data_IF_146833823867
#
_entry.id   IF_146833823867
#
_cell.length_a   1.000
_cell.length_b   1.000
_cell.length_c   1.000
_cell.angle_alpha   90.00
_cell.angle_beta   90.00
_cell.angle_gamma   90.00
#
_symmetry.space_group_name_H-M   'P 1'
#
loop_
_entity.id
_entity.type
_entity.pdbx_description
1 polymer ?
#
# COMPACT_ATOMS: atom_id res chain seq x y z
N UNK A 1 -18.60 4.88 -2.51
CA UNK A 1 -17.77 5.77 -3.36
C UNK A 1 -16.69 6.14 -2.54
N UNK A 2 -16.31 5.66 -1.90
CA UNK A 2 -14.59 5.83 -1.34
C UNK A 2 -13.57 4.86 -1.11
N UNK A 3 -12.99 4.51 -1.83
CA UNK A 3 -11.92 3.43 -1.90
C UNK A 3 -10.71 3.88 -1.81
N UNK A 4 -9.74 3.83 -0.78
CA UNK A 4 -7.98 3.55 -0.60
C UNK A 4 -7.42 3.48 -1.80
N UNK A 5 -7.78 2.39 -2.76
CA UNK A 5 -7.12 1.60 -3.52
C UNK A 5 -7.68 2.44 -5.25
N UNK A 6 -8.72 3.26 -5.12
CA UNK A 6 -8.65 3.84 -6.18
C UNK A 6 -7.74 4.25 -7.48
N UNK A 7 -7.36 3.94 -8.15
CA UNK A 7 -6.50 4.45 -9.20
C UNK A 7 -6.39 6.22 -8.86
N UNK A 8 -7.38 6.83 -9.08
CA UNK A 8 -6.71 8.40 -8.92
C UNK A 8 -6.43 8.34 -7.16
N UNK A 9 -6.91 8.11 -6.49
CA UNK A 9 -5.96 7.89 -5.15
C UNK A 9 -4.97 7.89 -5.19
N UNK A 10 -4.41 6.57 -5.58
CA UNK A 10 -2.87 6.39 -5.63
C UNK A 10 -2.05 6.89 -6.79
N UNK A 11 -2.51 7.31 -7.79
CA UNK A 11 -1.46 8.17 -8.59
C UNK A 11 -1.61 10.20 -7.61
N UNK A 12 -2.58 10.05 -7.04
CA UNK A 12 -2.17 11.65 -6.01
C UNK A 12 -1.50 11.02 -5.10
N UNK A 13 -1.19 10.10 -4.45
CA UNK A 13 -0.28 9.85 -3.45
C UNK A 13 1.32 9.34 -4.50
N UNK A 14 1.38 9.05 -5.49
CA UNK A 14 2.78 8.85 -6.30
C UNK A 14 3.49 10.01 -6.50
N UNK A 15 2.69 10.91 -7.33
CA UNK A 15 2.82 12.09 -7.32
C UNK A 15 3.60 13.14 -5.73
N UNK A 16 2.53 12.91 -4.78
CA UNK A 16 3.09 13.56 -3.77
C UNK A 16 4.66 12.70 -3.04
N UNK A 17 4.67 11.40 -3.03
CA UNK A 17 5.87 10.89 -3.11
C UNK A 17 7.15 11.25 -3.81
N UNK A 18 6.69 11.43 -5.50
CA UNK A 18 7.98 12.17 -6.21
C UNK A 18 8.27 13.28 -5.94
N UNK A 19 7.19 13.73 -5.82
CA UNK A 19 7.80 15.61 -5.14
C UNK A 19 8.53 15.81 -4.02
N UNK A 20 7.98 14.70 -2.82
CA UNK A 20 8.73 14.77 -2.06
C UNK A 20 10.22 14.27 -1.85
N UNK A 21 10.02 13.35 -2.40
CA UNK A 21 11.58 12.62 -2.55
C UNK A 21 12.28 13.84 -3.75
N UNK A 22 12.05 14.55 -4.83
CA UNK A 22 12.80 15.48 -5.15
C UNK A 22 13.26 16.41 -4.06
N UNK A 23 12.72 16.95 -3.28
CA UNK A 23 13.01 18.35 -2.14
C UNK A 23 13.74 17.13 -1.07
N UNK A 24 13.71 15.73 -0.90
CA UNK A 24 14.23 15.74 0.25
C UNK A 24 13.43 16.02 1.25
N UNK A 25 12.61 15.50 1.15
CA UNK A 25 11.13 16.38 2.19
C UNK A 25 10.62 14.64 2.92
N UNK A 26 10.61 14.36 4.20
CA UNK A 26 9.69 12.81 4.72
C UNK A 26 8.33 13.03 5.09
N UNK A 27 7.96 11.99 4.44
CA UNK A 27 6.53 11.91 4.15
C UNK A 27 6.11 10.96 5.44
N UNK A 28 4.79 11.56 6.21
CA UNK A 28 4.21 10.62 6.96
C UNK A 28 2.45 10.65 6.77
N UNK A 29 1.94 9.34 6.53
CA UNK A 29 0.57 8.78 6.20
C UNK A 29 0.42 8.24 7.89
N UNK A 30 -1.25 9.19 7.69
CA UNK A 30 -1.95 8.73 8.95
C UNK A 30 -3.21 8.18 8.31
N UNK A 31 -3.91 7.18 8.95
CA UNK A 31 -5.45 7.29 8.82
C UNK A 31 -5.46 5.71 8.35
N UNK A 32 -6.61 5.21 8.26
CA UNK A 32 -6.98 3.63 8.08
C UNK A 32 -6.19 3.41 6.97
N UNK A 33 -6.39 3.83 5.82
CA UNK A 33 -5.21 3.45 4.84
C UNK A 33 -3.87 2.92 5.16
N UNK A 34 -2.84 3.80 6.29
CA UNK A 34 -1.62 3.27 7.18
C UNK A 34 -1.76 1.65 7.92
N UNK A 35 -3.18 1.48 8.61
CA UNK A 35 -3.38 0.31 9.16
C UNK A 35 -3.97 -0.80 8.11
N UNK A 36 -4.46 -0.80 6.35
CA UNK A 36 -4.57 -1.50 5.89
C UNK A 36 -3.20 -2.28 5.18
N UNK A 37 -3.56 -3.72 5.24
CA UNK A 37 -2.26 -4.21 4.91
C UNK A 37 -2.35 -4.39 3.13
N UNK A 38 -3.32 -4.20 2.37
CA UNK A 38 -3.88 -3.97 0.74
C UNK A 38 -3.23 -3.05 0.55
N UNK A 39 -3.61 -1.32 1.34
CA UNK A 39 -2.98 -0.19 1.26
C UNK A 39 -1.35 -0.02 1.39
N UNK A 40 -1.09 -0.89 2.57
CA UNK A 40 0.41 -0.67 3.32
C UNK A 40 1.10 -1.31 2.04
N UNK A 41 0.68 -2.23 1.34
CA UNK A 41 1.65 -2.87 0.37
C UNK A 41 2.11 -1.40 -0.74
N UNK A 42 0.87 -1.15 -1.14
CA UNK A 42 1.30 -0.29 -2.37
C UNK A 42 1.89 1.28 -1.67
N UNK A 43 1.56 1.66 -0.33
CA UNK A 43 2.52 2.68 0.38
C UNK A 43 3.97 2.83 0.41
N UNK A 44 4.16 1.36 0.88
CA UNK A 44 5.53 1.04 0.60
C UNK A 44 6.40 0.90 -0.97
N UNK A 45 5.81 0.81 -1.59
CA UNK A 45 6.37 0.62 -2.52
C UNK A 45 6.24 1.77 -3.59
N UNK A 46 5.40 2.29 -3.28
CA UNK A 46 5.46 4.36 -3.33
C UNK A 46 6.32 4.83 -2.92
N UNK A 47 7.00 4.56 -1.86
CA UNK A 47 7.92 5.43 -1.06
C UNK A 47 7.89 5.93 0.18
N UNK A 48 6.69 5.10 1.15
CA UNK A 48 6.00 5.52 2.38
C UNK A 48 6.72 4.73 3.13
N UNK A 49 7.36 5.91 4.22
CA UNK A 49 8.18 5.11 5.07
C UNK A 49 7.76 5.17 6.35
N UNK A 50 7.17 6.24 7.00
CA UNK A 50 6.62 6.47 8.44
C UNK A 50 5.05 6.80 7.93
N UNK A 51 4.01 5.27 8.62
CA UNK A 51 2.65 5.20 8.90
C UNK A 51 2.55 4.73 10.49
N UNK A 52 0.98 5.94 10.30
CA UNK A 52 0.94 6.28 11.78
C UNK A 52 -0.21 5.30 11.71
N UNK A 53 -1.10 4.57 12.56
CA UNK A 53 -1.73 3.71 12.94
C UNK A 53 -2.37 3.12 14.21
N UNK A 54 -3.82 2.67 14.68
CA UNK A 54 -4.40 2.09 15.54
C UNK A 54 -2.73 1.23 15.82
N UNK A 55 -3.57 1.23 17.05
CA UNK A 55 -2.70 -0.34 17.77
C UNK A 55 -2.75 -1.12 17.67
N UNK A 56 -4.04 -1.61 16.73
CA UNK A 56 -4.62 -3.27 16.61
C UNK A 56 -3.96 -3.52 14.98
N UNK A 57 -3.83 -2.52 14.12
CA UNK A 57 -3.12 -2.46 12.88
C UNK A 57 -1.53 -2.73 12.74
N UNK A 58 -0.87 -2.10 14.08
CA UNK A 58 0.58 -2.03 14.14
C UNK A 58 1.04 -3.68 13.65
N UNK A 59 0.77 -4.26 14.85
CA UNK A 59 1.10 -6.04 14.59
C UNK A 59 1.21 -6.65 13.19
N UNK A 60 -0.36 -6.53 12.61
CA UNK A 60 -0.93 -6.98 11.50
C UNK A 60 0.17 -6.37 10.41
N UNK A 61 0.56 -5.29 10.10
CA UNK A 61 1.31 -4.18 9.44
C UNK A 61 2.55 -4.70 9.43
N UNK A 62 3.21 -5.08 10.41
CA UNK A 62 4.40 -5.54 10.92
C UNK A 62 4.67 -6.62 10.65
N UNK A 63 4.18 -7.67 10.20
CA UNK A 63 3.86 -8.83 10.09
C UNK A 63 3.68 -8.98 8.32
N UNK A 64 3.18 -8.12 7.71
CA UNK A 64 3.52 -7.91 6.07
C UNK A 64 4.63 -7.36 5.94
N UNK A 65 4.98 -6.58 6.36
CA UNK A 65 6.26 -5.50 6.16
C UNK A 65 7.79 -6.80 5.77
N UNK A 66 7.37 -7.22 6.86
CA UNK A 66 8.80 -8.54 7.27
C UNK A 66 8.81 -9.46 6.38
N UNK A 67 7.79 -9.83 5.44
CA UNK A 67 7.56 -10.42 4.39
C UNK A 67 7.83 -10.46 2.94
N UNK A 68 7.52 -9.36 2.79
CA UNK A 68 7.23 -8.59 1.45
C UNK A 68 8.82 -7.71 1.13
N UNK A 69 9.01 -8.13 -0.51
CA UNK A 69 10.69 -7.52 -1.08
C UNK A 69 9.82 -5.98 -1.14
N UNK A 70 10.60 -5.28 -1.19
CA UNK A 70 10.55 -3.95 -1.68
C UNK A 70 10.51 -3.74 -2.96
N UNK A 71 11.41 -4.20 -4.04
CA UNK A 71 11.48 -4.13 -5.42
C UNK A 71 10.37 -4.45 -5.68
N UNK A 72 9.67 -5.74 -5.42
CA UNK A 72 8.76 -6.28 -5.85
C UNK A 72 7.30 -5.58 -5.38
N UNK A 73 7.40 -5.07 -4.48
CA UNK A 73 6.91 -3.96 -4.20
C UNK A 73 6.30 -2.41 -4.46
N UNK A 74 7.43 -2.14 -5.01
CA UNK A 74 7.85 -1.58 -5.88
C UNK A 74 7.15 -1.37 -7.54
N UNK A 75 7.37 -2.92 -7.97
CA UNK A 75 6.54 -3.22 -9.42
C UNK A 75 5.52 -3.48 -9.27
N UNK A 76 5.11 -3.95 -8.35
CA UNK A 76 3.23 -3.65 -7.75
C UNK A 76 2.51 -2.31 -8.24
N UNK A 77 3.31 -1.41 -7.08
CA UNK A 77 2.90 0.00 -7.47
C UNK A 77 3.24 0.40 -8.67
N UNK A 78 4.04 0.48 -9.17
CA UNK A 78 4.04 0.94 -10.95
C UNK A 78 2.94 0.35 -11.34
N UNK A 79 2.76 -0.77 -11.11
CA UNK A 79 1.68 -1.54 -12.35
C UNK A 79 0.63 -1.37 -11.96
N UNK A 80 -0.26 -0.85 -10.89
CA UNK A 80 -1.10 -0.70 -10.30
C UNK A 80 -1.50 1.05 -10.46
N UNK A 81 -0.76 1.53 -10.97
CA UNK A 81 -0.83 3.45 -11.17
C UNK A 81 -1.56 3.49 -12.82
N UNK A 82 -1.01 2.18 -13.90
CA UNK A 82 -1.71 2.32 -14.77
C UNK A 82 -3.07 1.94 -14.66
N UNK A 83 -3.22 0.95 -13.38
CA UNK A 83 -5.05 0.28 -13.82
C UNK A 83 -5.97 1.54 -14.09
N UNK A 84 -7.02 1.00 -14.34
CA UNK A 84 -8.28 1.56 -14.76
C UNK A 84 -9.06 1.66 -13.53
N UNK A 85 -9.31 0.74 -13.17
CA UNK A 85 -10.44 0.38 -12.25
C UNK A 85 -9.93 -0.46 -10.77
N UNK A 86 -10.75 0.11 -9.49
CA UNK A 86 -10.03 -0.26 -8.27
C UNK A 86 -10.16 -1.66 -8.09
N UNK A 87 -11.13 -2.60 -9.10
CA UNK A 87 -11.04 -3.83 -8.95
C UNK A 87 -10.01 -4.53 -9.35
N UNK A 88 -9.19 -3.91 -10.26
CA UNK A 88 -7.88 -4.20 -11.16
C UNK A 88 -6.66 -3.95 -10.43
N UNK A 89 -6.60 -2.89 -9.39
CA UNK A 89 -5.72 -2.19 -8.20
C UNK A 89 -5.80 -3.63 -7.05
N UNK A 90 -7.01 -3.74 -6.68
CA UNK A 90 -7.45 -5.35 -5.73
C UNK A 90 -7.23 -6.31 -5.93
N UNK A 91 -7.43 -6.65 -7.57
CA UNK A 91 -6.77 -8.14 -7.84
C UNK A 91 -4.98 -8.08 -7.76
N UNK A 92 -4.63 -7.18 -8.19
CA UNK A 92 -3.28 -7.25 -8.55
C UNK A 92 -2.47 -7.30 -7.14
N UNK A 93 -3.45 -6.86 -6.42
CA UNK A 93 -2.43 -6.57 -4.61
C UNK A 93 -3.49 -7.96 -4.23
N UNK A 94 -4.16 -8.21 -4.00
CA UNK A 94 -4.50 -9.80 -3.62
C UNK A 94 -3.84 -10.74 -4.21
N UNK A 95 -3.33 -10.86 -5.61
CA UNK A 95 -2.71 -12.07 -5.65
C UNK A 95 -1.67 -12.24 -5.86
N UNK A 96 -0.67 -10.25 -5.75
CA UNK A 96 0.23 -10.59 -4.74
C UNK A 96 0.65 -10.88 -3.32
N UNK A 97 -0.59 -10.70 -2.42
CA UNK A 97 -0.68 -10.87 -0.91
C UNK A 97 -0.50 -12.70 -1.00
N UNK A 98 -1.36 -13.61 -1.75
CA UNK A 98 -1.68 -14.77 -2.12
C UNK A 98 -0.60 -15.53 -2.41
N UNK A 99 0.69 -14.89 -3.73
CA UNK A 99 1.68 -15.82 -3.65
C UNK A 99 2.75 -15.81 -2.71
N UNK A 100 2.75 -14.47 -1.53
CA UNK A 100 3.76 -14.89 -0.33
C UNK A 100 2.72 -15.12 0.81
N UNK A 101 1.84 -16.05 0.40
CA UNK A 101 1.02 -16.67 1.75
C UNK A 101 0.75 -15.55 2.89
N UNK A 102 0.21 -14.38 2.15
CA UNK A 102 -0.22 -13.50 3.01
C UNK A 102 -1.83 -12.91 3.07
N UNK A 103 -2.69 -14.08 2.41
CA UNK A 103 -3.58 -14.31 2.26
C UNK A 103 -4.69 -13.68 3.26
N UNK A 104 -4.60 -14.48 4.21
CA UNK A 104 -5.08 -14.33 5.64
C UNK A 104 -5.23 -12.76 5.94
N UNK A 105 -4.28 -12.27 5.28
CA UNK A 105 -4.05 -10.39 5.77
C UNK A 105 -5.10 -9.61 5.01
N UNK A 106 -6.01 -9.88 4.02
CA UNK A 106 -6.94 -9.73 3.25
C UNK A 106 -8.25 -9.53 4.02
N UNK A 107 -8.39 -11.18 4.62
CA UNK A 107 -9.73 -11.66 4.83
C UNK A 107 -9.52 -11.21 6.57
N UNK A 108 -8.68 -11.52 7.18
CA UNK A 108 -8.72 -11.30 8.76
C UNK A 108 -8.65 -9.62 9.21
N UNK A 109 -9.86 -8.71 8.54
CA UNK A 109 -9.70 -7.00 8.68
C UNK A 109 -11.13 -7.22 8.97
N UNK A 110 -12.07 -7.76 9.21
CA UNK A 110 -13.68 -7.72 9.33
C UNK A 110 -13.88 -8.42 10.65
#
# INVERSE_FOLDING_TARGET
MYDSLHPAVLRALAMIAHDAERFGIDLRLCGEMAGDPMCVTILIGLGYRHLSMNGRSVARVKYLLRRIDIEEAQELSRRSLDAQMTAEVRHQVAAFMERRGLGGLIRGGR
#
